data_IF_268457462183
#
_entry.id   IF_268457462183
#
_cell.length_a   1.000
_cell.length_b   1.000
_cell.length_c   1.000
_cell.angle_alpha   90.00
_cell.angle_beta   90.00
_cell.angle_gamma   90.00
#
_symmetry.space_group_name_H-M   'P 1'
#
loop_
_entity.id
_entity.type
_entity.pdbx_description
1 polymer ?
#
# COMPACT_ATOMS: atom_id res chain seq x y z
N UNK A 1 16.06 4.37 4.09
CA UNK A 1 14.65 3.57 4.28
C UNK A 1 15.61 1.62 4.28
N UNK A 2 16.21 1.32 3.23
CA UNK A 2 16.96 0.01 3.15
C UNK A 2 17.92 0.41 3.87
N UNK A 3 18.94 0.98 3.75
CA UNK A 3 19.92 0.94 5.00
C UNK A 3 19.54 1.17 6.44
N UNK A 4 18.45 1.14 7.07
CA UNK A 4 18.03 0.65 8.40
C UNK A 4 16.69 -0.14 8.43
N UNK A 5 16.25 -0.83 7.67
CA UNK A 5 15.65 -1.93 7.37
C UNK A 5 15.51 -2.89 8.34
N UNK A 6 17.34 -3.44 8.96
CA UNK A 6 17.39 -3.95 10.17
C UNK A 6 16.95 -3.88 11.01
N UNK A 7 17.03 -2.26 11.26
CA UNK A 7 16.48 -2.41 12.81
C UNK A 7 15.14 -2.30 13.22
N UNK A 8 14.07 -2.01 11.51
CA UNK A 8 12.65 -1.85 11.86
C UNK A 8 12.22 -3.64 11.85
N UNK A 9 13.24 -4.24 11.55
CA UNK A 9 12.72 -5.72 11.31
C UNK A 9 12.99 -6.05 12.60
N UNK A 10 13.78 -6.34 13.63
CA UNK A 10 14.51 -6.98 14.89
C UNK A 10 13.83 -6.00 15.57
N UNK A 11 13.09 -4.54 15.64
CA UNK A 11 13.03 -3.82 16.49
C UNK A 11 12.02 -4.79 18.37
N UNK A 12 12.51 -4.08 19.20
CA UNK A 12 12.07 -4.74 20.24
C UNK A 12 10.65 -4.84 20.20
N UNK A 13 10.20 -3.37 19.51
CA UNK A 13 8.44 -2.46 19.45
C UNK A 13 7.75 -3.59 18.66
N UNK A 14 8.49 -4.85 17.46
CA UNK A 14 7.76 -5.36 16.60
C UNK A 14 6.62 -6.38 17.47
N UNK A 15 5.54 -6.33 16.64
CA UNK A 15 4.62 -7.42 17.18
C UNK A 15 5.02 -8.62 16.97
N UNK A 16 5.46 -9.57 17.67
CA UNK A 16 6.12 -11.35 17.33
C UNK A 16 4.65 -12.12 17.71
N UNK A 17 3.51 -11.73 18.31
CA UNK A 17 2.32 -12.24 18.63
C UNK A 17 1.38 -11.82 18.52
N UNK A 18 0.48 -12.70 18.04
CA UNK A 18 -1.32 -12.19 18.09
C UNK A 18 -2.03 -11.82 19.47
N UNK A 19 -2.08 -10.65 19.67
CA UNK A 19 -2.98 -10.31 21.06
C UNK A 19 -4.56 -9.83 21.04
N UNK A 20 -5.47 -10.35 21.78
CA UNK A 20 -6.88 -10.16 21.34
C UNK A 20 -6.94 -8.36 22.66
N UNK A 21 -8.11 -7.99 21.95
CA UNK A 21 -8.27 -6.76 23.46
C UNK A 21 -8.97 -6.90 24.30
N UNK A 22 -8.15 -6.10 25.24
CA UNK A 22 -8.62 -6.78 26.97
C UNK A 22 -9.52 -5.81 27.55
N UNK A 23 -9.66 -4.57 27.06
CA UNK A 23 -10.56 -3.27 27.35
C UNK A 23 -11.66 -2.95 26.21
N UNK A 24 -12.16 -1.86 26.53
CA UNK A 24 -13.31 -0.88 25.31
C UNK A 24 -12.69 -0.61 24.45
N UNK A 25 -13.28 -0.41 23.66
CA UNK A 25 -12.77 0.18 22.31
C UNK A 25 -12.27 1.77 22.34
N UNK A 26 -10.03 1.76 22.11
CA UNK A 26 -9.61 2.72 22.09
C UNK A 26 -9.20 2.80 23.41
N UNK A 27 -9.02 1.83 24.36
CA UNK A 27 -8.09 2.20 25.36
C UNK A 27 -6.75 1.64 25.24
N UNK A 28 -6.66 1.23 23.56
CA UNK A 28 -5.71 0.19 23.60
C UNK A 28 -4.88 -0.84 24.62
N UNK A 29 -5.82 -1.45 25.35
CA UNK A 29 -5.07 -2.34 26.22
C UNK A 29 -5.54 -3.62 25.42
N UNK A 30 -4.54 -4.25 25.57
CA UNK A 30 -4.40 -5.69 24.37
C UNK A 30 -3.67 -6.52 25.30
N UNK A 31 -4.29 -8.18 25.55
CA UNK A 31 -3.70 -9.31 26.17
C UNK A 31 -2.70 -9.99 25.05
N UNK A 32 -1.98 -10.45 25.00
CA UNK A 32 -1.07 -11.73 24.51
C UNK A 32 -1.78 -13.02 24.30
N UNK A 33 -1.91 -13.63 23.39
CA UNK A 33 -2.47 -15.10 23.10
C UNK A 33 -1.74 -15.80 22.62
N UNK A 34 -1.87 -17.04 22.24
CA UNK A 34 -1.01 -17.72 21.10
C UNK A 34 -1.56 -18.34 19.85
N UNK A 35 -1.17 -18.42 19.08
CA UNK A 35 -2.08 -18.25 17.56
C UNK A 35 -2.95 -19.61 17.64
N UNK A 36 -3.27 -20.83 18.35
CA UNK A 36 -4.07 -21.44 18.21
C UNK A 36 -4.86 -20.38 18.56
N UNK A 37 -5.15 -19.87 20.21
CA UNK A 37 -5.97 -19.40 20.77
C UNK A 37 -7.12 -18.28 19.83
N UNK A 38 -6.10 -17.50 19.18
CA UNK A 38 -6.28 -16.12 18.34
C UNK A 38 -6.86 -17.15 16.65
N UNK A 39 -6.55 -17.96 16.44
CA UNK A 39 -7.13 -18.45 14.91
C UNK A 39 -8.40 -19.36 15.32
N UNK A 40 -8.43 -20.06 16.96
CA UNK A 40 -9.53 -20.78 16.82
C UNK A 40 -11.05 -19.52 17.52
N UNK A 41 -10.39 -18.59 17.85
CA UNK A 41 -11.24 -17.63 17.95
C UNK A 41 -12.12 -16.67 16.53
N UNK A 42 -11.03 -16.49 15.47
CA UNK A 42 -11.25 -15.84 14.53
C UNK A 42 -12.24 -17.13 13.99
N UNK A 43 -11.75 -17.91 13.44
CA UNK A 43 -12.60 -19.12 13.25
C UNK A 43 -14.37 -19.19 13.79
N UNK A 44 -14.21 -19.27 15.44
CA UNK A 44 -15.43 -19.29 15.78
C UNK A 44 -16.38 -18.20 15.48
N UNK A 45 -15.95 -16.41 15.41
CA UNK A 45 -16.61 -15.80 14.73
C UNK A 45 -16.87 -15.40 13.49
N UNK A 46 -16.18 -16.45 12.42
CA UNK A 46 -16.49 -16.18 11.12
C UNK A 46 -17.63 -17.44 10.91
N UNK A 47 -17.92 -18.60 11.95
CA UNK A 47 -18.89 -19.37 11.58
C UNK A 47 -20.09 -18.94 12.54
N UNK A 48 -19.92 -17.88 13.65
CA UNK A 48 -21.08 -17.72 13.96
C UNK A 48 -21.56 -16.28 12.86
N UNK A 49 -20.77 -15.67 12.59
CA UNK A 49 -21.66 -14.17 11.46
C UNK A 49 -22.10 -15.11 10.22
N UNK A 50 -21.18 -16.30 9.63
CA UNK A 50 -22.02 -16.88 8.64
C UNK A 50 -23.24 -17.76 8.66
N UNK A 51 -23.22 -17.83 10.09
CA UNK A 51 -24.59 -18.74 10.50
C UNK A 51 -25.83 -18.15 10.67
N UNK A 52 -25.50 -16.40 11.48
CA UNK A 52 -26.82 -16.00 11.62
C UNK A 52 -26.70 -14.73 10.91
N UNK A 53 -26.11 -14.31 9.48
CA UNK A 53 -26.21 -13.36 8.68
C UNK A 53 -25.75 -13.69 7.12
N UNK A 54 -25.14 -14.80 6.99
CA UNK A 54 -24.56 -15.03 6.02
C UNK A 54 -23.33 -14.89 5.83
N UNK A 55 -22.03 -15.34 4.73
CA UNK A 55 -20.85 -15.20 4.60
C UNK A 55 -20.67 -13.58 3.80
N UNK A 56 -21.72 -12.96 3.15
CA UNK A 56 -21.47 -12.05 3.26
C UNK A 56 -21.55 -10.73 3.99
N UNK A 57 -22.00 -11.03 5.11
CA UNK A 57 -21.99 -10.04 5.78
C UNK A 57 -20.43 -9.84 6.68
N UNK A 58 -19.34 -10.82 6.21
CA UNK A 58 -17.91 -10.56 5.90
C UNK A 58 -16.89 -9.76 5.23
N UNK A 59 -16.76 -9.40 5.44
CA UNK A 59 -16.18 -7.89 4.11
C UNK A 59 -14.23 -8.43 4.64
N UNK A 60 -13.32 -8.99 3.82
CA UNK A 60 -12.26 -8.82 3.84
C UNK A 60 -11.95 -7.39 3.30
N UNK A 61 -11.09 -6.40 3.95
CA UNK A 61 -10.59 -5.21 3.39
C UNK A 61 -8.58 -5.54 3.37
N UNK A 62 -8.83 -5.57 2.29
CA UNK A 62 -7.30 -6.12 1.94
C UNK A 62 -6.60 -4.77 0.61
N UNK A 63 -6.10 -4.20 0.41
CA UNK A 63 -5.47 -2.78 0.00
C UNK A 63 -3.76 -3.41 -0.01
N UNK A 64 -3.66 -2.10 -0.93
CA UNK A 64 -1.73 -1.96 -1.21
C UNK A 64 -1.23 -2.06 0.29
N UNK A 65 -0.12 -3.41 -0.19
CA UNK A 65 0.68 -3.58 1.06
C UNK A 65 1.96 -4.96 1.22
N UNK A 66 1.93 -6.03 1.83
CA UNK A 66 2.72 -6.21 1.95
C UNK A 66 2.16 -7.49 0.44
N UNK A 67 2.96 -7.34 -0.73
CA UNK A 67 2.49 -8.21 -1.76
C UNK A 67 3.56 -9.39 -2.03
N UNK A 68 3.23 -10.59 -2.16
CA UNK A 68 3.01 -12.05 -2.04
C UNK A 68 2.60 -12.69 -3.03
N UNK A 69 3.02 -13.94 -2.92
CA UNK A 69 2.53 -14.90 -3.72
C UNK A 69 1.38 -15.21 -2.87
N UNK A 70 1.75 -15.12 -1.74
CA UNK A 70 0.22 -15.98 -0.60
C UNK A 70 -0.59 -14.59 0.19
N UNK A 71 -0.33 -13.83 0.50
CA UNK A 71 -0.72 -12.42 0.60
C UNK A 71 -1.47 -11.61 -0.09
N UNK A 72 -1.77 -11.89 -1.24
CA UNK A 72 -2.36 -10.95 -2.34
C UNK A 72 -3.06 -11.00 -3.24
N UNK A 73 -3.95 -11.11 -3.28
CA UNK A 73 -4.69 -11.99 -4.26
C UNK A 73 -5.21 -13.77 -4.48
N UNK A 74 -3.73 -14.31 -3.90
CA UNK A 74 -3.93 -15.66 -3.98
C UNK A 74 -4.77 -16.73 -3.37
N UNK A 75 -3.81 -16.71 -1.99
CA UNK A 75 -4.69 -17.60 -0.77
C UNK A 75 -5.99 -16.96 -0.04
N UNK A 76 -5.67 -15.95 0.77
CA UNK A 76 -6.51 -15.23 0.78
C UNK A 76 -8.13 -15.12 0.14
N UNK A 77 -7.59 -14.74 -1.48
CA UNK A 77 -8.84 -14.80 -1.94
C UNK A 77 -9.45 -15.88 -2.11
N UNK A 78 -9.20 -17.18 -2.37
CA UNK A 78 -9.74 -18.08 -2.11
C UNK A 78 -10.31 -18.58 -1.26
N UNK A 79 -9.80 -18.16 0.27
CA UNK A 79 -10.08 -18.60 1.72
C UNK A 79 -11.89 -17.90 1.38
N UNK A 80 -11.41 -16.73 1.55
CA UNK A 80 -12.74 -15.42 1.73
C UNK A 80 -13.72 -15.95 0.68
N UNK A 81 -13.56 -16.48 -0.63
CA UNK A 81 -14.51 -16.88 -1.70
C UNK A 81 -14.85 -18.37 -1.10
N UNK A 82 -14.07 -19.20 -0.22
CA UNK A 82 -14.83 -20.50 -0.10
C UNK A 82 -15.61 -20.02 0.87
N UNK A 83 -15.90 -19.35 1.50
CA UNK A 83 -16.57 -19.19 2.78
C UNK A 83 -18.10 -17.66 2.59
N UNK A 84 -18.40 -17.70 1.12
CA UNK A 84 -19.04 -16.76 1.44
C UNK A 84 -18.99 -15.33 1.24
N UNK A 85 -17.32 -14.70 1.86
CA UNK A 85 -17.51 -13.67 1.69
C UNK A 85 -17.51 -12.52 0.84
N UNK A 86 -18.37 -11.34 1.30
CA UNK A 86 -18.18 -10.24 0.26
C UNK A 86 -16.70 -9.81 -0.25
N UNK A 87 -16.78 -9.00 -1.44
CA UNK A 87 -15.35 -8.71 -2.15
C UNK A 87 -15.13 -6.90 -2.03
N UNK A 88 -14.18 -6.65 -1.44
CA UNK A 88 -13.84 -5.07 -1.75
C UNK A 88 -13.94 -4.60 -2.62
N UNK A 89 -14.47 -4.17 -3.29
CA UNK A 89 -14.28 -2.47 -4.77
C UNK A 89 -12.96 -1.84 -4.15
N UNK A 90 -12.12 -2.25 -5.05
CA UNK A 90 -10.75 -1.98 -4.59
C UNK A 90 -10.97 -0.06 -5.71
N UNK A 91 -10.97 0.99 -5.18
CA UNK A 91 -12.10 2.26 -5.70
C UNK A 91 -11.20 3.26 -5.73
N UNK A 92 -10.18 3.58 -4.32
CA UNK A 92 -9.38 4.63 -4.38
C UNK A 92 -8.30 5.01 -4.58
N UNK A 93 -7.33 4.11 -4.99
CA UNK A 93 -5.89 4.47 -5.94
C UNK A 93 -5.93 4.53 -6.93
N UNK A 94 -5.69 2.88 -7.44
CA UNK A 94 -4.88 2.57 -8.76
C UNK A 94 -6.81 2.75 -10.01
N UNK A 95 -7.65 2.47 -9.54
CA UNK A 95 -8.87 2.47 -10.14
C UNK A 95 -9.25 3.97 -11.11
N UNK A 96 -9.17 4.97 -10.33
CA UNK A 96 -9.58 6.08 -10.96
C UNK A 96 -8.54 6.78 -12.00
N UNK A 97 -7.14 5.99 -11.71
CA UNK A 97 -6.02 6.42 -12.32
C UNK A 97 -6.09 5.64 -13.79
N UNK A 98 -6.41 4.18 -13.56
CA UNK A 98 -6.64 3.52 -14.63
C UNK A 98 -8.12 3.83 -15.19
N UNK A 99 -8.85 4.05 -15.10
CA UNK A 99 -10.33 4.80 -15.80
C UNK A 99 -9.63 6.17 -16.43
N UNK A 100 -9.29 7.03 -16.30
CA UNK A 100 -8.57 8.60 -16.67
C UNK A 100 -7.49 7.71 -17.89
N UNK A 101 -6.35 7.11 -17.17
CA UNK A 101 -5.79 6.74 -18.25
C UNK A 101 -6.55 5.93 -19.64
N UNK A 102 -7.42 5.19 -19.43
CA UNK A 102 -7.99 4.20 -20.54
C UNK A 102 -8.50 5.19 -21.03
N UNK A 103 -9.32 6.14 -21.03
CA UNK A 103 -10.37 7.42 -21.35
C UNK A 103 -8.96 8.17 -22.12
N UNK A 104 -8.06 8.48 -22.06
CA UNK A 104 -7.41 9.44 -22.51
C UNK A 104 -6.45 8.79 -23.94
N UNK A 105 -6.24 7.41 -23.14
CA UNK A 105 -4.82 6.50 -24.71
C UNK A 105 -5.40 5.49 -24.63
N UNK A 106 -6.16 4.95 -24.44
CA UNK A 106 -6.60 3.36 -24.41
C UNK A 106 -6.48 2.46 -23.29
N UNK A 107 -5.23 2.30 -22.63
CA UNK A 107 -4.82 1.72 -21.62
C UNK A 107 -4.10 2.47 -20.33
N UNK A 108 -3.87 1.87 -19.52
CA UNK A 108 -2.53 2.36 -18.05
C UNK A 108 -1.38 2.28 -19.18
N UNK A 109 -0.79 3.45 -19.43
CA UNK A 109 0.60 3.83 -20.15
C UNK A 109 1.23 4.12 -19.17
N UNK A 110 2.79 3.81 -19.18
CA UNK A 110 3.86 4.02 -18.21
C UNK A 110 4.51 3.86 -19.12
N UNK A 111 6.18 4.74 -18.78
CA UNK A 111 7.49 5.03 -19.95
C UNK A 111 8.46 4.25 -18.53
N UNK A 112 9.81 3.98 -19.38
CA UNK A 112 10.61 3.13 -18.48
C UNK A 112 11.57 4.29 -17.48
N UNK A 113 12.22 4.39 -16.53
CA UNK A 113 13.23 5.07 -15.88
C UNK A 113 13.85 5.64 -16.51
N UNK A 114 14.26 5.11 -17.75
CA UNK A 114 16.01 5.72 -18.35
C UNK A 114 14.95 6.98 -19.37
N UNK A 115 13.67 6.95 -20.04
CA UNK A 115 13.14 8.01 -20.63
C UNK A 115 12.94 8.97 -19.83
N UNK A 116 13.11 9.38 -18.37
CA UNK A 116 13.34 10.47 -17.73
C UNK A 116 14.43 11.39 -18.11
N UNK A 117 15.41 10.12 -18.55
CA UNK A 117 16.25 11.90 -18.54
C UNK A 117 16.53 11.99 -20.15
N UNK A 118 15.13 11.70 -20.74
CA UNK A 118 15.26 12.80 -22.23
C UNK A 118 14.32 14.08 -21.98
N UNK A 119 13.80 13.52 -20.66
CA UNK A 119 12.45 14.76 -20.59
C UNK A 119 13.49 16.09 -20.61
N UNK A 120 12.82 17.34 -21.11
CA UNK A 120 12.89 18.84 -20.99
C UNK A 120 12.98 19.74 -20.13
N UNK A 121 10.96 18.61 -19.52
CA UNK A 121 10.69 19.15 -18.08
C UNK A 121 9.91 18.25 -17.38
N UNK A 122 10.19 18.43 -16.22
CA UNK A 122 9.80 17.31 -15.34
C UNK A 122 8.74 18.14 -14.35
N UNK A 123 7.36 17.11 -14.13
CA UNK A 123 6.63 17.67 -13.35
C UNK A 123 6.46 16.99 -11.83
N UNK A 124 7.00 17.11 -11.14
CA UNK A 124 6.33 16.02 -9.59
C UNK A 124 4.93 16.53 -9.35
N UNK A 125 3.95 15.99 -9.20
CA UNK A 125 2.77 16.25 -8.54
C UNK A 125 2.14 15.36 -7.36
N UNK A 126 1.88 16.18 -6.32
CA UNK A 126 1.17 15.34 -5.58
C UNK A 126 2.22 13.65 -5.42
N UNK A 127 3.35 13.67 -5.25
CA UNK A 127 4.03 12.85 -5.04
C UNK A 127 5.59 12.86 -4.56
N UNK A 128 6.31 12.04 -3.70
CA UNK A 128 7.78 11.76 -2.96
C UNK A 128 8.14 10.60 -3.41
N UNK A 129 8.95 10.80 -4.90
CA UNK A 129 10.07 9.71 -5.58
C UNK A 129 10.98 9.68 -4.52
N UNK A 130 11.01 11.01 -3.18
CA UNK A 130 12.40 10.32 -3.07
C UNK A 130 12.60 9.78 -1.28
N UNK A 131 10.91 9.03 -1.29
CA UNK A 131 10.54 8.17 -0.15
C UNK A 131 10.00 7.23 -0.89
N UNK A 132 9.06 7.46 -1.98
CA UNK A 132 7.69 6.07 -2.29
C UNK A 132 8.67 5.57 -3.77
N UNK A 133 9.46 6.24 -4.57
CA UNK A 133 9.96 6.23 -5.80
C UNK A 133 11.38 6.50 -5.85
N UNK A 134 11.74 5.81 -5.04
CA UNK A 134 13.26 6.16 -4.97
C UNK A 134 14.90 5.71 -5.91
N UNK A 135 13.80 4.72 -7.09
CA UNK A 135 14.71 4.55 -8.37
C UNK A 135 14.59 5.65 -9.32
N UNK A 136 13.68 5.90 -9.44
CA UNK A 136 13.13 6.85 -10.34
C UNK A 136 14.16 8.52 -9.93
N UNK A 137 14.82 8.56 -9.15
CA UNK A 137 15.43 10.23 -8.39
C UNK A 137 16.83 10.22 -9.22
N UNK A 138 17.63 9.26 -9.37
CA UNK A 138 18.43 9.45 -10.27
C UNK A 138 18.67 10.07 -11.68
N UNK A 139 17.60 9.00 -12.29
CA UNK A 139 16.45 9.52 -13.82
C UNK A 139 16.42 11.12 -13.59
N UNK A 140 16.03 11.32 -12.71
CA UNK A 140 15.38 13.43 -12.38
C UNK A 140 16.65 14.07 -12.68
N UNK A 141 17.47 13.44 -11.87
CA UNK A 141 19.20 14.05 -11.32
C UNK A 141 19.73 14.05 -12.79
N UNK A 142 19.58 13.17 -13.48
CA UNK A 142 20.51 13.19 -15.16
C UNK A 142 19.89 14.15 -16.02
N UNK A 143 18.28 13.90 -15.72
CA UNK A 143 17.70 14.93 -16.78
C UNK A 143 18.35 16.18 -16.29
N UNK A 144 17.96 16.93 -15.31
CA UNK A 144 18.36 17.93 -14.55
C UNK A 144 19.55 18.64 -15.24
N UNK A 145 20.80 17.52 -14.83
CA UNK A 145 22.42 17.87 -15.46
C UNK A 145 22.13 17.94 -17.17
N UNK A 146 21.42 17.57 -17.90
CA UNK A 146 21.43 17.62 -19.24
C UNK A 146 20.30 19.36 -19.38
N UNK A 147 20.22 19.93 -18.67
CA UNK A 147 19.08 20.97 -19.00
C UNK A 147 18.30 21.05 -18.55
N UNK A 148 17.53 19.87 -18.17
CA UNK A 148 15.59 19.63 -17.83
C UNK A 148 15.30 20.45 -16.43
N UNK A 149 14.14 21.39 -16.80
CA UNK A 149 13.71 21.93 -15.37
C UNK A 149 13.37 21.39 -14.69
N UNK A 150 12.79 21.19 -13.58
CA UNK A 150 12.17 20.86 -12.60
C UNK A 150 11.26 21.44 -11.63
N UNK A 151 9.85 21.00 -12.02
CA UNK A 151 8.21 21.77 -11.26
C UNK A 151 8.14 20.71 -10.25
N UNK A 152 7.74 21.21 -8.69
CA UNK A 152 7.25 20.90 -7.77
C UNK A 152 6.05 20.90 -7.66
N UNK A 153 4.68 20.28 -7.52
CA UNK A 153 3.55 20.75 -6.78
C UNK A 153 3.55 19.61 -5.94
N UNK A 154 3.55 19.98 -4.50
CA UNK A 154 2.91 19.65 -3.20
C UNK A 154 3.09 20.53 -2.21
N UNK A 155 1.84 19.99 -1.19
CA UNK A 155 1.75 21.08 0.12
C UNK A 155 2.92 20.53 1.09
N UNK A 156 3.81 19.77 1.01
CA UNK A 156 5.15 19.87 1.76
C UNK A 156 6.22 20.34 1.05
N UNK A 157 7.44 20.60 1.61
CA UNK A 157 8.44 20.75 1.43
C UNK A 157 9.32 19.68 1.03
N UNK A 158 9.14 18.84 -0.16
CA UNK A 158 9.91 17.76 -0.18
C UNK A 158 11.76 17.96 -0.22
N UNK A 159 12.00 16.53 -0.86
CA UNK A 159 13.48 16.54 -1.07
C UNK A 159 13.56 17.10 -2.31
N UNK A 160 13.28 16.57 -3.15
CA UNK A 160 12.54 17.49 -4.80
C UNK A 160 12.26 18.67 -4.55
N UNK A 161 11.27 19.13 -4.13
CA UNK A 161 10.88 20.50 -3.70
C UNK A 161 11.91 21.62 -4.04
N UNK A 162 12.80 20.76 -2.84
CA UNK A 162 13.87 21.68 -2.46
C UNK A 162 15.12 22.12 -3.46
N UNK A 163 15.16 21.40 -4.84
CA UNK A 163 16.11 21.42 -6.21
C UNK A 163 14.86 21.58 -6.84
N UNK A 164 13.51 22.05 -6.78
CA UNK A 164 12.76 22.18 -8.24
C UNK A 164 13.02 23.63 -8.60
N UNK A 165 13.26 24.16 -9.58
CA UNK A 165 12.80 25.43 -10.38
C UNK A 165 11.89 26.00 -10.18
N UNK A 166 10.76 25.75 -10.02
CA UNK A 166 9.65 26.14 -8.98
C UNK A 166 8.95 25.27 -8.65
#
# INVERSE_FOLDING_TARGET
>A
KVRRFDRRVYSEDRLLYPAVRAGGKGEGAFRRVSWTEALDLIASRFSEIARDHGGDAILPVSYGGSNGWLSDEATDRLFFHRIGASQLARTVCAAPTSAASAAMYGKMAGVAYEDYEHARLIIVWGCNPAVTGIHIVPHIREAQRRGAKLIVIDPRMTTLARQADV
#
